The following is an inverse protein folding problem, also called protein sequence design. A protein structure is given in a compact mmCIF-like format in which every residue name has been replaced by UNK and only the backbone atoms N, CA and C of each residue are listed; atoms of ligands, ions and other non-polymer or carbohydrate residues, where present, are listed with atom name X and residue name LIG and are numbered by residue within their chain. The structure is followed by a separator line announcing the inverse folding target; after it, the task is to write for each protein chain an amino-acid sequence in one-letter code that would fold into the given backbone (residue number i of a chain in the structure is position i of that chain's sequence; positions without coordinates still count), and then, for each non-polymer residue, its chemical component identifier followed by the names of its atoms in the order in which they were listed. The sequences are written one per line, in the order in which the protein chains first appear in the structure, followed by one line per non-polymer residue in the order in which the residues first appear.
data_IF_319553142732
#
_entry.id   IF_319553142732
#
_cell.length_a   1.000
_cell.length_b   1.000
_cell.length_c   1.000
_cell.angle_alpha   90.00
_cell.angle_beta   90.00
_cell.angle_gamma   90.00
#
_symmetry.space_group_name_H-M   'P 1'
#
loop_
_entity.id
_entity.type
_entity.pdbx_description
1 polymer ?
#
# COMPACT_ATOMS: atom_id res chain seq x y z
N UNK A 1 6.75 -11.02 -7.41
CA UNK A 1 6.52 -10.31 -6.26
C UNK A 1 7.03 -9.18 -5.65
N UNK A 2 8.77 -9.03 -5.56
CA UNK A 2 9.54 -8.18 -5.08
C UNK A 2 8.88 -7.07 -6.10
N UNK A 3 8.82 -7.15 -7.19
CA UNK A 3 8.55 -5.88 -8.23
C UNK A 3 6.90 -4.98 -7.89
N UNK A 4 6.00 -5.84 -7.14
CA UNK A 4 4.95 -5.11 -7.22
C UNK A 4 4.86 -4.71 -5.80
N UNK A 5 5.72 -4.96 -4.53
CA UNK A 5 6.16 -4.45 -3.42
C UNK A 5 6.58 -3.24 -3.98
N UNK A 6 7.90 -3.15 -4.75
CA UNK A 6 8.88 -2.22 -4.33
C UNK A 6 7.17 -0.89 -5.58
N UNK A 7 7.04 -1.41 -6.55
CA UNK A 7 5.69 -0.22 -7.06
C UNK A 7 5.06 0.03 -5.97
N UNK A 8 4.39 -0.66 -5.04
CA UNK A 8 3.83 0.11 -4.07
C UNK A 8 4.34 0.95 -2.66
N UNK A 9 5.37 0.17 -2.64
CA UNK A 9 6.36 1.17 -1.97
C UNK A 9 6.64 2.67 -2.31
N UNK A 10 6.64 2.53 -3.80
CA UNK A 10 7.45 3.96 -4.69
C UNK A 10 5.89 4.66 -4.70
N UNK A 11 4.99 4.05 -4.90
CA UNK A 11 3.64 4.75 -4.81
C UNK A 11 3.39 5.61 -3.38
N UNK A 12 3.90 4.39 -2.85
CA UNK A 12 3.56 5.23 -1.36
C UNK A 12 4.67 6.40 -0.42
N UNK A 13 5.83 6.38 -1.67
CA UNK A 13 6.33 7.48 -0.95
C UNK A 13 6.59 8.61 -1.66
N UNK A 14 6.26 8.26 -2.92
CA UNK A 14 5.66 9.87 -3.35
C UNK A 14 4.51 10.11 -3.29
N UNK A 15 3.24 9.73 -2.90
CA UNK A 15 2.09 10.13 -2.95
C UNK A 15 1.98 11.44 -1.44
N UNK A 16 1.49 12.36 -1.48
CA UNK A 16 1.18 13.24 -0.41
C UNK A 16 0.46 12.95 0.03
N UNK A 17 -0.17 11.70 0.09
CA UNK A 17 -1.10 11.42 1.27
C UNK A 17 -0.48 10.40 2.40
N UNK A 18 -1.03 10.47 3.34
CA UNK A 18 -0.47 9.57 4.08
C UNK A 18 -1.66 8.34 4.11
N UNK A 19 -2.66 8.41 3.82
CA UNK A 19 -3.43 7.00 3.99
C UNK A 19 -3.78 6.84 2.05
N UNK A 20 -3.98 5.80 1.86
CA UNK A 20 -4.58 5.54 0.14
C UNK A 20 -5.55 4.33 1.00
N UNK A 21 -6.64 3.93 -0.77
CA UNK A 21 -7.26 2.83 -0.01
C UNK A 21 -6.74 1.60 -1.15
N UNK A 22 -7.51 0.51 -0.98
CA UNK A 22 -6.75 -0.46 -2.01
C UNK A 22 -6.78 -0.33 -3.05
N UNK A 23 -7.50 0.40 -3.77
CA UNK A 23 -7.83 0.49 -5.08
C UNK A 23 -6.64 1.92 -5.36
N UNK A 24 -6.23 2.18 -4.84
CA UNK A 24 -5.53 3.55 -5.00
C UNK A 24 -4.08 2.63 -5.71
N UNK A 25 -3.27 1.52 -4.74
CA UNK A 25 -2.64 0.90 -5.03
C UNK A 25 -3.01 -0.08 -5.75
N UNK A 26 -3.91 -0.50 -6.12
CA UNK A 26 -3.81 -1.34 -6.91
C UNK A 26 -3.82 -0.65 -8.46
N UNK A 27 -4.53 0.18 -8.54
CA UNK A 27 -3.60 1.62 -10.06
C UNK A 27 -2.58 1.33 -9.77
N UNK A 28 -1.94 2.20 -8.95
CA UNK A 28 -0.67 2.40 -9.17
C UNK A 28 0.09 1.51 -9.73
N UNK A 29 0.15 0.60 -9.00
CA UNK A 29 0.68 -1.02 -9.67
C UNK A 29 0.63 -1.56 -10.73
N UNK A 30 -0.60 -1.49 -11.10
CA UNK A 30 -1.34 -1.24 -12.44
C UNK A 30 -0.64 -0.49 -13.83
N UNK A 31 -0.21 0.39 -13.50
CA UNK A 31 0.45 1.34 -14.33
C UNK A 31 1.48 0.80 -14.49
N UNK A 32 2.53 0.18 -13.23
CA UNK A 32 3.72 -0.39 -14.20
C UNK A 32 3.88 -1.73 -14.38
N UNK A 33 3.08 -2.42 -13.87
CA UNK A 33 2.79 -3.64 -13.86
C UNK A 33 1.93 -4.20 -14.29
N UNK A 34 0.88 -4.29 -15.80
CA UNK A 34 -0.07 -4.24 -15.81
C UNK A 34 -0.83 -5.09 -15.28
N UNK A 35 0.32 -6.55 -15.64
CA UNK A 35 -0.09 -8.23 -15.31
C UNK A 35 -0.55 -8.08 -13.87
N UNK A 36 -0.54 -7.41 -12.91
CA UNK A 36 -0.74 -7.28 -11.25
C UNK A 36 -2.12 -7.24 -11.66
N UNK A 37 -2.66 -8.46 -10.76
CA UNK A 37 -3.79 -9.01 -10.58
C UNK A 37 -4.16 -8.43 -9.00
N UNK A 38 -5.43 -7.92 -8.57
CA UNK A 38 -5.53 -7.56 -6.88
C UNK A 38 -5.27 -8.40 -6.03
N UNK A 39 -5.28 -9.59 -6.39
CA UNK A 39 -4.94 -10.99 -5.61
C UNK A 39 -3.51 -10.60 -5.18
N UNK A 40 -2.64 -10.49 -6.13
CA UNK A 40 -1.34 -10.37 -5.66
C UNK A 40 -0.87 -9.22 -5.17
N UNK A 41 -1.56 -8.05 -5.69
CA UNK A 41 -1.37 -6.86 -5.22
C UNK A 41 -1.70 -6.66 -3.87
N UNK A 42 -2.68 -7.24 -3.21
CA UNK A 42 -2.99 -7.55 -1.78
C UNK A 42 -2.41 -8.21 -0.88
N UNK A 43 -1.74 -9.42 -1.74
CA UNK A 43 -0.81 -10.24 -0.86
C UNK A 43 0.41 -9.14 -0.68
N UNK A 44 1.15 -8.74 -1.56
CA UNK A 44 2.37 -7.95 -1.96
C UNK A 44 1.93 -6.98 -0.30
N UNK A 45 1.25 -6.11 -0.21
CA UNK A 45 0.45 -5.39 0.68
C UNK A 45 0.80 -5.77 1.86
N UNK A 46 0.30 -7.05 2.71
CA UNK A 46 -0.16 -7.68 3.27
C UNK A 46 1.58 -7.88 4.08
N UNK A 47 2.44 -8.64 2.81
CA UNK A 47 3.61 -9.05 3.32
C UNK A 47 4.17 -7.53 3.86
N UNK A 48 4.30 -6.78 3.24
CA UNK A 48 4.61 -5.07 3.32
C UNK A 48 4.25 -4.99 4.95
N UNK A 49 3.04 -5.38 5.15
CA UNK A 49 2.90 -4.71 6.47
C UNK A 49 3.47 -5.65 7.60
N UNK A 50 3.62 -6.47 6.96
CA UNK A 50 4.40 -7.64 8.13
C UNK A 50 5.97 -7.38 8.15
N UNK A 51 6.27 -7.42 7.09
CA UNK A 51 7.56 -6.62 7.11
C UNK A 51 7.82 -5.37 7.90
N UNK A 52 6.86 -4.42 8.45
CA UNK A 52 6.82 -3.27 9.19
C UNK A 52 6.83 -2.13 8.04
N UNK A 53 6.53 -2.10 6.75
CA UNK A 53 7.10 -1.02 5.64
C UNK A 53 5.49 -0.55 5.69
N UNK A 54 4.41 -0.86 5.87
CA UNK A 54 2.98 -0.56 5.65
C UNK A 54 2.55 -0.74 6.95
N UNK A 55 1.14 0.24 7.09
CA UNK A 55 0.22 0.63 8.53
C UNK A 55 -1.00 0.40 7.51
N UNK A 56 -1.56 -0.70 8.14
CA UNK A 56 -2.92 -1.12 7.50
C UNK A 56 -4.10 -0.24 8.71
N UNK A 57 -4.74 0.46 7.78
CA UNK A 57 -6.18 0.70 8.87
C UNK A 57 -7.12 -0.14 8.73
N UNK A 58 -8.33 -0.22 9.18
CA UNK A 58 -9.61 -0.38 8.99
C UNK A 58 -10.80 0.61 9.16
N UNK A 59 -11.32 1.49 8.71
CA UNK A 59 -12.24 2.25 8.85
C UNK A 59 -13.48 1.75 8.63
N UNK A 60 -14.36 1.19 9.40
CA UNK A 60 -15.59 0.52 9.14
C UNK A 60 -15.71 -0.65 8.18
N UNK A 61 -16.37 0.26 7.29
CA UNK A 61 -16.07 -1.04 5.90
C UNK A 61 -15.12 -0.70 4.94
N UNK A 62 -14.46 -0.01 4.97
CA UNK A 62 -13.06 0.43 4.16
C UNK A 62 -11.67 0.54 4.64
N UNK A 63 -10.93 -0.62 3.70
CA UNK A 63 -9.86 -0.82 4.10
C UNK A 63 -8.45 0.06 3.45
N UNK A 64 -7.53 0.83 4.06
CA UNK A 64 -6.60 1.86 4.05
C UNK A 64 -5.34 1.46 4.10
N UNK A 65 -4.43 1.88 3.26
CA UNK A 65 -3.09 1.76 4.09
C UNK A 65 -2.41 2.69 4.31
N UNK A 66 -1.07 2.65 4.43
CA UNK A 66 -0.25 3.91 4.48
C UNK A 66 1.47 3.58 4.96
N UNK A 67 2.10 4.51 4.80
CA UNK A 67 3.47 4.18 4.73
C UNK A 67 3.76 4.10 5.95
N UNK A 68 4.70 3.44 6.57
CA UNK A 68 4.80 3.70 7.62
C UNK A 68 5.80 4.92 7.98
N UNK A 69 5.77 5.63 9.08
CA UNK A 69 6.72 6.55 9.52
C UNK A 69 6.47 7.64 8.69
N UNK A 70 5.45 7.87 7.69
CA UNK A 70 5.06 9.02 7.09
C UNK A 70 4.14 9.74 8.21
N UNK A 71 4.09 10.01 9.30
CA UNK A 71 3.62 10.83 10.41
C UNK A 71 2.29 10.13 10.49
N UNK A 72 1.92 8.71 10.30
CA UNK A 72 0.75 8.44 10.03
C UNK A 72 0.83 7.78 11.95
N UNK A 73 1.07 7.36 12.34
CA UNK A 73 1.66 6.14 13.63
C UNK A 73 1.44 6.68 14.64
N UNK A 74 1.81 8.47 14.65
CA UNK A 74 1.47 9.01 16.13
C UNK A 74 0.55 9.14 16.49
N UNK A 75 -0.02 9.11 15.86
CA UNK A 75 -1.51 9.58 16.39
C UNK A 75 -1.58 9.17 17.43
N UNK A 76 -1.18 8.41 17.64
CA UNK A 76 -1.75 8.30 18.71
C UNK A 76 -1.31 7.89 19.14
#
# INVERSE_FOLDING_TARGET
MEDIKKAILDFAENSKKTKFYFKDLEKAVQKTIPDAKARIIKKAATALINEEKLIYFSTGSSTMYGLKGRGITEDH
#
